data_IF_402588488249
#
_entry.id   IF_402588488249
#
_cell.length_a   1.000
_cell.length_b   1.000
_cell.length_c   1.000
_cell.angle_alpha   90.00
_cell.angle_beta   90.00
_cell.angle_gamma   90.00
#
_symmetry.space_group_name_H-M   'P 1'
#
loop_
_entity.id
_entity.type
_entity.pdbx_description
1 polymer ?
#
# COMPACT_ATOMS: atom_id res chain seq x y z
N UNK A 1 -6.28 48.20 8.60
CA UNK A 1 -5.18 48.11 8.93
C UNK A 1 -5.25 46.15 9.98
N UNK A 2 -4.69 45.56 9.18
CA UNK A 2 -4.66 43.93 9.94
C UNK A 2 -3.63 43.59 10.34
N UNK A 3 -3.38 43.73 11.49
CA UNK A 3 -2.17 43.32 12.65
C UNK A 3 -2.02 41.97 12.50
N UNK A 4 -1.02 41.88 11.79
CA UNK A 4 -0.47 40.47 11.76
C UNK A 4 -0.02 39.73 13.52
N UNK A 5 -0.48 39.07 14.01
CA UNK A 5 0.29 38.26 15.10
C UNK A 5 1.41 37.34 14.97
N UNK A 6 2.21 37.22 15.27
CA UNK A 6 3.38 35.96 15.20
C UNK A 6 2.63 35.34 16.14
N UNK A 7 3.13 33.72 15.14
CA UNK A 7 2.72 32.29 16.00
C UNK A 7 4.12 32.32 16.57
N UNK A 8 3.16 32.01 18.18
CA UNK A 8 4.29 31.26 18.70
C UNK A 8 4.19 29.81 18.98
N UNK A 9 5.80 29.37 18.30
CA UNK A 9 5.59 27.99 18.26
C UNK A 9 6.02 27.48 19.40
N UNK A 10 5.24 26.08 19.70
CA UNK A 10 5.28 25.27 20.49
C UNK A 10 6.16 24.23 19.45
N UNK A 11 7.34 23.47 19.91
CA UNK A 11 8.10 22.74 19.24
C UNK A 11 6.97 21.42 18.63
N UNK A 12 6.45 21.38 17.60
CA UNK A 12 6.02 20.25 17.42
C UNK A 12 7.73 19.42 16.92
N UNK A 13 7.61 18.01 17.34
CA UNK A 13 8.92 17.51 17.30
C UNK A 13 9.68 16.89 15.65
N UNK A 14 11.11 17.34 16.01
CA UNK A 14 11.42 17.91 15.26
C UNK A 14 11.97 17.05 14.16
N UNK A 15 11.15 17.15 12.71
CA UNK A 15 11.39 15.80 11.75
C UNK A 15 12.65 15.55 11.08
N UNK A 16 13.47 16.04 11.31
CA UNK A 16 14.90 15.62 11.41
C UNK A 16 15.27 14.67 12.22
N UNK A 17 14.93 14.28 13.48
CA UNK A 17 15.21 13.72 14.53
C UNK A 17 14.51 12.61 14.19
N UNK A 18 13.66 12.44 14.03
CA UNK A 18 12.24 11.58 13.68
C UNK A 18 13.49 10.73 12.41
N UNK A 19 13.90 11.64 11.67
CA UNK A 19 14.18 10.62 9.92
C UNK A 19 15.33 10.20 10.52
N UNK A 20 16.20 10.95 11.37
CA UNK A 20 17.71 10.30 11.53
C UNK A 20 17.77 9.05 12.46
N UNK A 21 16.97 8.75 13.44
CA UNK A 21 16.01 7.86 14.40
C UNK A 21 15.59 6.44 13.90
N UNK A 22 14.94 7.14 12.68
CA UNK A 22 14.12 6.34 11.65
C UNK A 22 15.54 5.34 10.63
N UNK A 23 16.33 6.23 9.92
CA UNK A 23 17.87 5.74 9.22
C UNK A 23 18.20 4.59 10.26
N UNK A 24 18.28 4.95 11.34
CA UNK A 24 19.70 4.41 12.23
C UNK A 24 19.31 2.70 12.57
N UNK A 25 17.50 2.67 12.97
CA UNK A 25 16.66 1.43 12.74
C UNK A 25 16.75 0.96 11.24
N UNK A 26 16.43 1.53 10.46
CA UNK A 26 16.78 0.83 8.67
C UNK A 26 17.59 -0.24 8.80
N UNK A 27 19.40 0.54 8.77
CA UNK A 27 20.41 -0.01 9.14
C UNK A 27 20.76 -1.24 9.94
N UNK A 28 20.62 -1.31 11.03
CA UNK A 28 20.10 -2.25 12.36
C UNK A 28 19.40 -3.27 11.79
N UNK A 29 18.28 -3.32 11.34
CA UNK A 29 17.23 -3.63 10.48
C UNK A 29 18.16 -5.23 9.42
N UNK A 30 18.67 -4.08 8.58
CA UNK A 30 19.54 -4.92 7.57
C UNK A 30 20.71 -5.48 7.71
N UNK A 31 21.51 -4.94 9.06
CA UNK A 31 22.31 -5.54 9.22
C UNK A 31 21.85 -6.70 10.13
N UNK A 32 20.78 -6.92 10.72
CA UNK A 32 20.55 -8.14 11.40
C UNK A 32 19.91 -9.14 10.45
N UNK A 33 19.26 -8.70 9.58
CA UNK A 33 18.75 -9.39 8.29
C UNK A 33 19.55 -10.30 7.58
N UNK A 34 20.86 -9.28 7.27
CA UNK A 34 21.86 -9.85 6.91
C UNK A 34 22.73 -10.90 7.38
N UNK A 35 22.97 -10.48 9.17
CA UNK A 35 23.39 -11.39 9.89
C UNK A 35 22.68 -13.10 9.52
N UNK A 36 21.10 -13.04 10.03
CA UNK A 36 20.18 -13.96 9.44
C UNK A 36 20.63 -15.23 8.72
N UNK A 37 20.61 -14.36 7.35
CA UNK A 37 20.63 -14.63 5.79
C UNK A 37 21.83 -15.62 6.29
N UNK A 38 22.83 -15.08 6.39
CA UNK A 38 24.27 -15.51 6.38
C UNK A 38 24.56 -17.09 7.59
N UNK A 39 23.53 -16.66 8.36
CA UNK A 39 23.37 -18.16 9.69
C UNK A 39 22.97 -19.58 8.70
N UNK A 40 22.63 -19.31 7.55
CA UNK A 40 22.25 -20.13 6.62
C UNK A 40 22.22 -20.30 5.19
N UNK A 41 23.92 -20.54 4.97
CA UNK A 41 24.58 -20.52 3.35
C UNK A 41 23.95 -21.68 2.76
N UNK A 42 24.01 -22.95 3.65
CA UNK A 42 22.57 -23.55 2.66
C UNK A 42 21.90 -25.01 3.66
N UNK A 43 21.39 -25.55 3.58
CA UNK A 43 20.68 -26.50 3.61
C UNK A 43 21.66 -27.93 4.07
N UNK A 44 22.11 -28.57 4.95
CA UNK A 44 22.55 -29.29 5.62
C UNK A 44 21.92 -30.61 5.52
N UNK A 45 20.71 -30.10 5.56
CA UNK A 45 19.79 -31.64 5.86
C UNK A 45 18.98 -32.29 4.79
N UNK A 46 18.95 -31.43 3.50
CA UNK A 46 18.30 -31.36 2.53
C UNK A 46 18.69 -33.20 1.93
N UNK A 47 19.55 -33.64 2.02
CA UNK A 47 19.79 -35.16 1.83
C UNK A 47 18.85 -35.87 2.38
N UNK A 48 18.43 -35.61 3.42
CA UNK A 48 17.53 -36.64 4.53
C UNK A 48 16.22 -35.77 4.14
N UNK A 49 15.95 -35.37 2.53
CA UNK A 49 14.43 -35.41 2.40
C UNK A 49 14.22 -36.67 1.20
N UNK A 50 14.72 -37.01 0.92
CA UNK A 50 15.00 -38.25 -0.03
C UNK A 50 15.39 -39.66 0.41
N UNK A 51 14.70 -40.62 -0.36
CA UNK A 51 14.44 -42.11 0.16
C UNK A 51 13.49 -42.42 1.01
N UNK A 52 12.99 -43.87 1.32
CA UNK A 52 12.22 -44.36 2.63
C UNK A 52 12.07 -43.33 3.77
N UNK A 53 13.72 -43.29 4.30
CA UNK A 53 13.61 -43.08 5.90
C UNK A 53 13.06 -41.29 5.84
N UNK A 54 13.24 -40.65 5.09
CA UNK A 54 13.27 -39.34 4.69
C UNK A 54 11.83 -38.99 4.80
N UNK A 55 11.08 -39.75 3.86
CA UNK A 55 9.38 -39.98 3.99
C UNK A 55 8.85 -40.31 5.27
N UNK A 56 9.28 -40.84 5.72
CA UNK A 56 8.67 -41.81 6.89
C UNK A 56 8.59 -41.04 8.33
N UNK A 57 9.82 -40.56 8.18
CA UNK A 57 10.74 -39.71 9.71
C UNK A 57 11.36 -38.44 9.08
N UNK A 58 10.68 -37.31 8.49
CA UNK A 58 11.04 -36.45 8.20
C UNK A 58 12.00 -35.55 9.44
N UNK A 59 12.95 -35.01 9.15
CA UNK A 59 14.28 -34.31 10.00
C UNK A 59 13.21 -32.57 10.35
N UNK A 60 13.25 -32.45 11.74
CA UNK A 60 13.33 -30.81 11.59
C UNK A 60 14.35 -30.58 11.24
N UNK A 61 13.94 -29.25 10.44
CA UNK A 61 14.73 -27.92 9.72
C UNK A 61 15.45 -27.17 10.76
N UNK A 62 16.60 -26.97 10.34
CA UNK A 62 17.18 -26.22 11.01
C UNK A 62 16.51 -24.89 11.17
N UNK A 63 17.06 -23.89 12.24
CA UNK A 63 16.36 -22.97 12.74
C UNK A 63 17.21 -21.48 13.28
N UNK A 64 17.30 -20.62 13.12
CA UNK A 64 17.77 -19.35 13.45
C UNK A 64 16.67 -18.00 14.30
N UNK A 65 17.12 -18.11 15.23
CA UNK A 65 16.07 -16.75 16.17
C UNK A 65 16.90 -15.35 15.70
N UNK A 66 15.66 -14.54 15.02
CA UNK A 66 16.17 -13.31 14.85
C UNK A 66 16.55 -12.25 15.80
N UNK A 67 17.59 -11.65 15.84
CA UNK A 67 18.26 -10.70 17.22
C UNK A 67 17.39 -9.66 17.59
N UNK A 68 16.33 -9.60 16.59
CA UNK A 68 14.89 -8.50 17.50
C UNK A 68 13.77 -8.72 16.43
N UNK A 69 13.03 -8.28 16.98
CA UNK A 69 11.60 -8.39 15.96
C UNK A 69 11.53 -7.62 14.65
N UNK A 70 12.18 -6.25 14.76
CA UNK A 70 12.71 -5.39 13.53
C UNK A 70 12.55 -5.96 12.57
N UNK A 71 13.79 -6.79 13.06
CA UNK A 71 14.62 -8.35 11.80
C UNK A 71 13.69 -8.98 10.95
N UNK A 72 12.56 -9.33 11.69
CA UNK A 72 11.82 -10.45 11.10
C UNK A 72 10.29 -9.58 11.00
N UNK A 73 10.05 -8.38 11.20
CA UNK A 73 8.80 -7.52 10.46
C UNK A 73 8.75 -7.37 8.58
N UNK A 74 7.79 -7.11 8.45
CA UNK A 74 7.78 -6.60 7.28
C UNK A 74 8.31 -5.26 6.78
N UNK A 75 7.72 -4.14 7.78
CA UNK A 75 8.12 -2.89 7.74
C UNK A 75 8.15 -2.29 8.89
N UNK A 76 9.14 -1.27 9.19
CA UNK A 76 9.86 -0.51 10.54
C UNK A 76 8.55 0.24 11.33
N UNK A 77 7.78 0.00 9.88
CA UNK A 77 6.59 1.23 10.37
C UNK A 77 5.39 0.03 10.97
N UNK A 78 5.90 -0.96 11.67
CA UNK A 78 5.03 -1.82 12.40
C UNK A 78 4.87 -1.69 13.58
N UNK A 79 5.63 -0.46 14.12
CA UNK A 79 5.94 0.19 15.13
C UNK A 79 4.80 1.16 15.20
N UNK A 80 4.46 1.99 14.05
CA UNK A 80 3.88 2.93 13.96
C UNK A 80 3.01 2.87 14.79
N UNK A 81 2.10 2.68 16.04
CA UNK A 81 0.97 3.03 16.77
C UNK A 81 0.08 4.00 16.82
N UNK A 82 -1.11 3.84 16.39
CA UNK A 82 -2.18 4.64 15.93
C UNK A 82 -3.80 3.53 16.43
N UNK A 83 -4.77 4.43 16.55
CA UNK A 83 -5.93 3.53 17.03
C UNK A 83 -6.91 2.85 16.09
N UNK A 84 -5.99 2.63 14.48
CA UNK A 84 -6.26 2.18 13.86
C UNK A 84 -5.33 0.60 13.72
N UNK A 85 -4.48 0.50 13.66
CA UNK A 85 -2.96 -0.25 12.96
C UNK A 85 -2.58 -1.14 14.66
N UNK A 86 -3.17 -0.68 15.80
CA UNK A 86 -2.45 -1.49 17.10
C UNK A 86 -1.23 -1.26 17.55
N UNK A 87 -1.36 -2.46 18.26
CA UNK A 87 0.10 -2.81 18.86
C UNK A 87 1.21 -3.67 17.81
N UNK A 88 2.14 -4.26 18.28
CA UNK A 88 2.63 -5.46 17.64
C UNK A 88 2.03 -6.69 17.87
N UNK A 89 2.11 -7.66 17.53
CA UNK A 89 1.17 -8.96 17.43
C UNK A 89 1.60 -9.13 18.77
N UNK A 90 0.73 -10.13 19.38
CA UNK A 90 1.22 -10.67 20.82
C UNK A 90 1.74 -11.87 20.13
N UNK A 91 2.91 -12.42 20.99
CA UNK A 91 3.81 -13.74 19.96
C UNK A 91 2.80 -15.07 20.64
N UNK A 92 2.16 -15.83 19.60
CA UNK A 92 1.00 -16.76 20.16
C UNK A 92 -0.40 -16.74 20.71
N UNK A 93 -1.19 -15.48 20.12
CA UNK A 93 -2.29 -14.91 20.43
C UNK A 93 -3.11 -14.44 18.71
N UNK A 94 -4.15 -14.58 19.03
CA UNK A 94 -5.10 -15.02 17.81
C UNK A 94 -6.76 -14.20 17.99
N UNK A 95 -7.28 -13.20 18.38
CA UNK A 95 -8.57 -13.09 18.68
C UNK A 95 -8.86 -12.08 17.58
N UNK A 96 -10.63 -12.72 17.47
CA UNK A 96 -11.23 -11.89 16.65
C UNK A 96 -11.62 -10.51 16.50
N UNK A 97 -11.66 -9.37 15.52
CA UNK A 97 -12.55 -8.22 15.85
C UNK A 97 -11.57 -6.96 16.71
N UNK A 98 -11.52 -6.04 15.79
CA UNK A 98 -11.43 -4.46 16.26
C UNK A 98 -9.42 -4.39 16.53
N UNK A 99 -8.89 -3.27 16.29
CA UNK A 99 -7.49 -2.82 15.32
C UNK A 99 -6.94 -3.94 14.23
N UNK A 100 -6.15 -3.53 13.70
CA UNK A 100 -5.35 -4.37 12.63
C UNK A 100 -4.29 -5.13 13.34
N UNK A 101 -4.40 -5.36 14.90
CA UNK A 101 -3.40 -6.11 15.84
C UNK A 101 -4.47 -7.54 15.72
N UNK A 102 -5.53 -7.62 15.76
CA UNK A 102 -6.43 -8.74 15.38
C UNK A 102 -6.22 -9.96 14.73
N UNK A 103 -5.69 -9.04 13.56
CA UNK A 103 -5.85 -9.81 12.22
C UNK A 103 -3.64 -10.23 11.82
N UNK A 104 -3.09 -9.94 12.67
CA UNK A 104 -1.54 -10.03 12.54
C UNK A 104 -1.35 -11.45 13.17
N UNK A 105 -0.74 -12.15 12.44
CA UNK A 105 0.27 -13.54 13.20
C UNK A 105 1.29 -13.21 12.82
N UNK A 106 2.17 -13.88 13.73
CA UNK A 106 3.03 -14.06 14.41
C UNK A 106 3.50 -15.58 14.63
N UNK A 107 4.19 -16.40 13.76
CA UNK A 107 4.52 -18.03 13.53
C UNK A 107 5.72 -18.24 14.16
N UNK A 108 6.32 -17.28 15.03
CA UNK A 108 7.60 -17.34 15.96
C UNK A 108 7.13 -18.55 16.44
N UNK A 109 8.05 -19.86 16.36
CA UNK A 109 8.18 -21.08 17.52
C UNK A 109 6.68 -21.67 17.30
N UNK A 110 5.87 -21.98 16.34
CA UNK A 110 4.52 -22.54 15.81
C UNK A 110 4.87 -23.62 14.70
N UNK A 111 4.30 -24.58 15.23
CA UNK A 111 4.22 -25.54 13.90
C UNK A 111 3.57 -25.33 12.68
N UNK A 112 3.67 -25.64 11.84
CA UNK A 112 3.43 -25.41 10.25
C UNK A 112 1.89 -26.47 10.60
N UNK A 113 1.20 -25.40 10.06
CA UNK A 113 -0.80 -26.56 10.03
C UNK A 113 -0.94 -26.08 8.48
N UNK A 114 -2.61 -27.27 8.56
CA UNK A 114 -3.01 -26.81 7.62
C UNK A 114 -3.70 -25.64 7.86
N UNK A 115 -4.63 -25.05 6.85
CA UNK A 115 -6.02 -24.19 7.43
C UNK A 115 -6.72 -24.48 8.44
N UNK A 116 -7.02 -25.64 8.27
CA UNK A 116 -7.96 -26.44 9.73
C UNK A 116 -7.06 -26.36 10.77
N UNK A 117 -5.74 -25.83 10.90
CA UNK A 117 -5.23 -25.80 12.31
C UNK A 117 -4.86 -27.57 12.29
N UNK A 118 -4.77 -28.73 11.83
CA UNK A 118 -4.19 -30.27 11.88
C UNK A 118 -2.00 -29.70 11.27
N UNK A 119 -1.81 -30.05 12.33
CA UNK A 119 -0.11 -29.97 12.06
C UNK A 119 0.64 -31.08 10.69
N UNK A 120 1.33 -29.99 9.78
CA UNK A 120 1.94 -30.93 8.99
C UNK A 120 3.29 -31.46 9.70
N UNK A 121 3.67 -32.51 9.40
CA UNK A 121 4.69 -33.80 9.42
C UNK A 121 6.00 -33.34 8.40
N UNK A 122 5.43 -33.19 6.99
CA UNK A 122 6.34 -33.10 5.87
C UNK A 122 5.74 -31.97 4.89
N UNK A 123 6.06 -30.84 4.86
CA UNK A 123 6.03 -29.96 3.71
C UNK A 123 6.63 -30.39 2.23
N UNK A 124 7.63 -31.09 2.42
CA UNK A 124 8.66 -31.78 0.90
C UNK A 124 7.85 -32.32 0.05
N UNK A 125 7.22 -33.29 0.20
CA UNK A 125 6.27 -34.59 -0.73
C UNK A 125 5.01 -34.65 -0.58
N UNK A 126 4.40 -34.71 -1.46
CA UNK A 126 3.07 -35.81 -1.58
C UNK A 126 3.02 -36.68 -1.53
N UNK A 127 1.98 -37.43 -0.85
CA UNK A 127 1.57 -38.19 -0.34
C UNK A 127 1.14 -39.13 -2.02
N UNK A 128 1.75 -40.60 -1.92
CA UNK A 128 2.14 -41.41 -3.18
C UNK A 128 1.58 -42.93 -2.67
N UNK A 129 1.79 -43.55 -3.91
CA UNK A 129 1.46 -44.99 -3.61
C UNK A 129 3.01 -45.41 -3.87
N UNK A 130 3.48 -45.36 -2.52
CA UNK A 130 5.17 -45.63 -3.19
C UNK A 130 5.59 -44.85 -3.24
N UNK A 131 7.56 -44.77 -2.80
CA UNK A 131 8.03 -43.78 -3.06
C UNK A 131 7.89 -43.12 -4.52
N UNK A 132 7.74 -43.64 -6.26
CA UNK A 132 7.73 -43.39 -7.04
C UNK A 132 6.44 -43.86 -7.72
N UNK A 133 5.83 -44.03 -6.91
CA UNK A 133 4.47 -44.51 -7.34
C UNK A 133 4.07 -43.08 -7.50
N UNK A 134 2.55 -42.74 -8.63
CA UNK A 134 1.16 -41.77 -8.26
C UNK A 134 1.14 -40.96 -7.16
N UNK A 135 0.78 -39.83 -6.96
CA UNK A 135 0.02 -39.18 -5.57
C UNK A 135 -1.39 -39.28 -5.58
N UNK A 136 -1.91 -39.23 -4.94
CA UNK A 136 -3.03 -39.88 -4.37
C UNK A 136 -3.71 -38.69 -4.02
N UNK A 137 -5.39 -38.68 -4.46
CA UNK A 137 -6.22 -37.75 -3.86
C UNK A 137 -6.47 -37.85 -2.77
N UNK A 138 -6.31 -38.94 -1.73
CA UNK A 138 -6.39 -38.38 -0.46
C UNK A 138 -6.06 -37.79 0.27
N UNK A 139 -4.37 -37.28 -0.21
CA UNK A 139 -3.76 -35.97 -0.01
C UNK A 139 -4.39 -34.41 -0.17
N UNK A 140 -5.38 -34.20 1.14
CA UNK A 140 -6.01 -32.85 1.70
C UNK A 140 -4.82 -31.87 1.84
N UNK A 141 -3.41 -32.16 2.33
CA UNK A 141 -2.43 -31.13 3.03
C UNK A 141 -2.22 -30.42 1.44
N UNK A 142 -1.52 -31.30 0.56
CA UNK A 142 -1.47 -31.05 -0.85
C UNK A 142 -2.37 -30.32 -1.63
N UNK A 143 -3.57 -30.56 -1.33
CA UNK A 143 -4.95 -30.09 -2.30
C UNK A 143 -5.05 -28.87 -1.57
N UNK A 144 -5.43 -28.87 0.00
CA UNK A 144 -5.15 -27.64 0.37
C UNK A 144 -4.76 -26.50 0.29
N UNK A 145 -2.98 -26.91 0.11
CA UNK A 145 -1.89 -26.16 -0.18
C UNK A 145 -2.23 -25.47 -1.42
N UNK A 146 -2.12 -26.37 -2.43
CA UNK A 146 -2.80 -25.35 -3.89
C UNK A 146 -3.78 -24.92 -4.26
N UNK A 147 -4.99 -25.51 -3.94
CA UNK A 147 -6.07 -24.70 -3.88
C UNK A 147 -5.74 -23.27 -3.35
N UNK A 148 -5.14 -23.43 -2.51
CA UNK A 148 -4.90 -21.60 -2.00
C UNK A 148 -4.39 -21.22 -2.89
N UNK A 149 -3.35 -21.36 -3.44
CA UNK A 149 -2.29 -21.01 -4.21
C UNK A 149 -2.78 -20.67 -5.52
N UNK A 150 -3.55 -21.46 -6.22
CA UNK A 150 -4.59 -21.12 -7.44
C UNK A 150 -5.60 -20.46 -6.68
N UNK A 151 -5.96 -19.64 -6.40
CA UNK A 151 -7.03 -19.19 -5.89
C UNK A 151 -6.20 -17.47 -5.14
N UNK A 152 -5.07 -17.46 -5.24
CA UNK A 152 -4.74 -16.54 -4.72
C UNK A 152 -4.93 -14.99 -5.10
N UNK A 153 -5.01 -15.07 -7.06
CA UNK A 153 -4.78 -13.91 -7.64
C UNK A 153 -6.63 -13.19 -7.59
N UNK A 154 -6.33 -12.08 -7.01
CA UNK A 154 -7.98 -11.38 -6.73
C UNK A 154 -7.73 -10.05 -8.33
N UNK A 155 -9.00 -9.56 -8.79
CA UNK A 155 -8.70 -8.75 -10.30
C UNK A 155 -8.10 -7.65 -9.64
N UNK A 156 -7.23 -7.07 -10.25
CA UNK A 156 -7.11 -5.76 -10.20
C UNK A 156 -7.60 -4.75 -10.48
N UNK A 157 -7.44 -3.21 -9.89
CA UNK A 157 -7.97 -2.40 -10.15
C UNK A 157 -8.06 -1.99 -11.93
N UNK A 158 -9.48 -1.72 -12.56
CA UNK A 158 -9.23 -1.28 -14.07
C UNK A 158 -8.24 0.02 -14.15
N UNK A 159 -8.67 0.73 -13.28
CA UNK A 159 -7.51 2.09 -13.58
C UNK A 159 -6.52 2.33 -12.01
N UNK A 160 -5.35 2.79 -12.17
CA UNK A 160 -4.34 2.64 -10.56
C UNK A 160 -3.99 1.13 -10.42
N UNK A 161 -3.91 0.57 -10.93
CA UNK A 161 -3.77 -1.18 -10.46
C UNK A 161 -2.26 -1.15 -10.06
N UNK A 162 -1.25 -0.22 -10.72
CA UNK A 162 0.18 -0.45 -9.94
C UNK A 162 0.30 0.85 -8.58
N UNK A 163 0.47 0.34 -7.33
CA UNK A 163 0.48 1.14 -6.07
C UNK A 163 0.94 0.62 -5.10
N UNK A 164 1.20 1.97 -4.63
CA UNK A 164 1.66 1.69 -3.05
C UNK A 164 1.83 2.39 -1.81
N UNK A 165 1.72 1.93 -0.62
CA UNK A 165 0.61 2.66 0.28
C UNK A 165 1.32 2.64 1.59
N UNK A 166 1.15 3.32 2.32
CA UNK A 166 1.72 3.65 3.89
C UNK A 166 0.45 4.31 5.00
N UNK A 167 0.68 3.90 6.07
CA UNK A 167 -0.18 4.07 7.40
C UNK A 167 0.50 5.78 8.11
N UNK A 168 -0.25 6.26 8.54
CA UNK A 168 0.09 7.71 8.91
C UNK A 168 -1.16 8.38 9.96
N UNK A 169 -1.06 9.31 10.37
CA UNK A 169 -2.27 10.51 10.80
C UNK A 169 -2.36 11.56 10.11
N UNK A 170 -3.58 12.57 10.33
CA UNK A 170 -3.56 13.62 9.90
C UNK A 170 -3.89 14.60 11.14
N UNK A 171 -2.94 15.36 11.06
CA UNK A 171 -3.61 16.57 12.61
C UNK A 171 -3.96 18.05 12.12
N UNK A 172 -5.07 18.46 12.79
CA UNK A 172 -5.59 19.22 13.06
C UNK A 172 -4.76 20.77 12.87
N UNK A 173 -4.38 21.97 12.35
CA UNK A 173 -3.50 22.60 13.15
C UNK A 173 -4.10 23.95 13.79
N UNK A 174 -5.49 24.37 12.56
CA UNK A 174 -6.42 25.14 12.70
C UNK A 174 -7.48 24.69 12.56
N UNK A 175 -8.37 24.65 13.26
CA UNK A 175 -9.71 24.31 13.33
C UNK A 175 -10.68 25.32 12.90
N UNK A 176 -11.25 24.83 11.76
CA UNK A 176 -12.26 25.42 10.70
C UNK A 176 -14.00 25.60 11.03
N UNK A 177 -14.36 25.30 12.28
CA UNK A 177 -15.25 25.29 12.60
C UNK A 177 -16.31 26.10 11.77
N UNK A 178 -16.10 27.17 11.53
CA UNK A 178 -16.96 28.58 10.77
C UNK A 178 -17.26 27.87 9.55
N UNK A 179 -16.43 26.91 9.00
CA UNK A 179 -16.21 26.68 7.76
C UNK A 179 -16.83 25.50 7.80
N UNK A 180 -16.68 24.29 8.56
CA UNK A 180 -17.23 22.89 8.19
C UNK A 180 -17.20 22.25 9.76
N UNK A 181 -18.51 21.32 9.45
CA UNK A 181 -18.33 20.70 10.73
C UNK A 181 -17.70 18.80 10.96
N UNK A 182 -16.92 19.14 9.69
CA UNK A 182 -16.39 17.66 9.56
C UNK A 182 -14.82 17.77 10.33
N UNK A 183 -15.32 16.29 10.68
CA UNK A 183 -14.58 15.31 12.10
C UNK A 183 -12.97 15.85 12.01
N UNK A 184 -12.26 15.56 10.90
CA UNK A 184 -10.80 15.86 11.02
C UNK A 184 -10.56 17.25 11.16
N UNK A 185 -11.44 18.22 11.07
CA UNK A 185 -11.16 20.16 11.25
C UNK A 185 -11.82 20.73 12.32
N UNK A 186 -12.42 20.15 13.12
CA UNK A 186 -13.00 20.40 14.32
C UNK A 186 -12.19 20.97 15.53
N UNK A 187 -10.78 20.06 15.78
CA UNK A 187 -10.25 20.56 17.01
C UNK A 187 -8.72 21.03 16.89
N UNK A 188 -7.87 21.72 17.17
CA UNK A 188 -6.85 21.90 16.72
C UNK A 188 -6.02 20.65 17.70
N UNK A 189 -4.75 20.14 16.94
CA UNK A 189 -4.25 18.55 17.73
C UNK A 189 -5.19 17.76 17.55
N UNK A 190 -6.25 17.40 16.92
CA UNK A 190 -6.78 16.25 16.63
C UNK A 190 -6.30 15.62 15.60
N UNK A 191 -5.59 14.13 15.99
CA UNK A 191 -5.25 13.09 15.03
C UNK A 191 -6.22 12.24 14.66
N UNK A 192 -5.98 12.55 13.52
CA UNK A 192 -7.02 11.43 12.54
C UNK A 192 -5.79 10.14 11.64
N UNK A 193 -6.16 9.14 12.52
CA UNK A 193 -5.77 7.77 11.52
C UNK A 193 -5.89 8.33 10.04
N UNK A 194 -4.78 7.72 9.56
CA UNK A 194 -4.57 7.44 8.01
C UNK A 194 -4.44 6.25 7.06
N UNK A 195 -4.50 6.23 6.02
CA UNK A 195 -4.20 5.29 4.90
C UNK A 195 -4.11 6.07 3.73
N UNK A 196 -2.56 6.01 3.15
CA UNK A 196 -2.56 6.86 2.18
C UNK A 196 -2.03 5.61 0.80
N UNK A 197 -2.40 5.86 -0.28
CA UNK A 197 -2.23 5.02 -1.49
C UNK A 197 -2.06 6.01 -2.53
N UNK A 198 -0.83 5.82 -2.95
CA UNK A 198 0.02 6.56 -4.23
C UNK A 198 -0.25 5.42 -5.20
N UNK A 199 -0.24 6.06 -6.65
CA UNK A 199 -0.48 4.89 -8.03
C UNK A 199 -0.28 5.81 -9.01
N UNK A 200 0.72 4.92 -10.52
CA UNK A 200 0.25 5.26 -11.72
C UNK A 200 -1.27 5.07 -12.12
N UNK A 201 -2.04 5.15 -13.45
CA UNK A 201 -3.16 5.36 -13.99
C UNK A 201 -2.98 4.16 -14.91
N UNK A 202 -2.32 3.99 -15.88
CA UNK A 202 -2.72 3.10 -17.17
C UNK A 202 -2.16 1.59 -16.98
N UNK A 203 -1.10 1.74 -16.23
CA UNK A 203 -0.44 0.30 -16.01
C UNK A 203 -0.92 -0.65 -15.33
N UNK A 204 -0.94 -1.69 -15.40
CA UNK A 204 -1.19 -3.28 -14.63
C UNK A 204 -0.17 -2.88 -13.49
N UNK A 205 -0.65 -4.27 -12.26
CA UNK A 205 -0.13 -4.01 -11.32
C UNK A 205 1.16 -4.38 -11.59
N UNK A 206 1.50 -5.19 -12.15
CA UNK A 206 3.34 -5.31 -12.32
C UNK A 206 4.14 -4.20 -13.65
N UNK A 207 3.65 -3.12 -13.74
CA UNK A 207 4.13 -2.04 -14.69
C UNK A 207 5.01 -1.49 -13.53
N UNK A 208 5.93 -0.72 -13.99
CA UNK A 208 7.08 -0.04 -13.67
C UNK A 208 6.00 1.58 -13.18
N UNK A 209 7.29 1.95 -11.82
CA UNK A 209 6.81 2.92 -11.40
C UNK A 209 7.03 4.12 -12.00
N UNK A 210 8.19 4.37 -12.45
CA UNK A 210 8.53 5.89 -13.30
C UNK A 210 8.24 6.12 -14.73
N UNK A 211 7.05 5.25 -15.22
CA UNK A 211 6.33 5.56 -16.39
C UNK A 211 5.59 7.01 -16.09
N UNK A 212 6.10 7.88 -17.66
CA UNK A 212 5.55 9.08 -17.66
C UNK A 212 3.97 8.88 -17.64
N UNK A 213 3.36 9.22 -16.36
CA UNK A 213 2.13 9.27 -16.23
C UNK A 213 1.23 10.31 -14.88
N UNK A 214 -0.32 10.17 -14.62
CA UNK A 214 -0.44 11.07 -13.83
C UNK A 214 -0.62 9.59 -12.09
N UNK A 215 -0.18 10.71 -11.68
CA UNK A 215 -0.25 9.87 -9.79
C UNK A 215 -1.26 10.28 -9.40
N UNK A 216 -2.39 9.11 -8.67
CA UNK A 216 -3.24 9.10 -8.01
C UNK A 216 -2.81 8.88 -6.44
N UNK A 217 -3.27 9.82 -5.84
CA UNK A 217 -2.89 10.00 -4.28
C UNK A 217 -4.54 10.38 -3.64
N UNK A 218 -4.64 8.54 -3.49
CA UNK A 218 -5.95 8.55 -2.61
C UNK A 218 -5.96 8.43 -0.64
N UNK A 219 -6.15 9.21 0.07
CA UNK A 219 -6.62 9.21 1.17
C UNK A 219 -7.31 8.98 2.50
N UNK A 220 -7.38 7.85 2.78
CA UNK A 220 -8.55 7.37 3.68
C UNK A 220 -8.41 8.09 4.73
N UNK A 221 -9.49 9.08 6.03
CA UNK A 221 -9.50 9.09 6.97
C UNK A 221 -10.24 8.58 7.71
N UNK A 222 -9.91 7.88 8.87
CA UNK A 222 -11.04 7.18 9.30
C UNK A 222 -11.23 7.74 10.90
N UNK A 223 -12.51 8.46 10.96
CA UNK A 223 -12.62 9.73 11.47
C UNK A 223 -13.85 9.09 12.49
N UNK A 224 -14.06 10.01 13.73
CA UNK A 224 -15.21 9.65 14.26
C UNK A 224 -16.54 9.16 13.98
N UNK A 225 -16.63 9.83 12.62
CA UNK A 225 -17.95 10.32 12.15
C UNK A 225 -18.36 9.32 10.87
N UNK A 226 -17.50 8.30 10.53
CA UNK A 226 -17.37 7.72 9.50
C UNK A 226 -16.08 7.65 8.90
N UNK A 227 -15.80 6.98 7.36
CA UNK A 227 -14.27 7.13 7.47
C UNK A 227 -14.60 8.10 6.08
N UNK A 228 -13.70 9.16 5.94
CA UNK A 228 -13.76 9.68 4.43
C UNK A 228 -12.59 9.70 3.43
N UNK A 229 -13.16 9.06 2.18
CA UNK A 229 -11.65 8.96 1.40
C UNK A 229 -12.05 10.30 0.61
N UNK A 230 -10.58 10.85 0.79
CA UNK A 230 -10.04 12.15 -0.61
C UNK A 230 -8.99 11.56 -1.38
N UNK A 231 -9.90 11.13 -2.44
CA UNK A 231 -9.31 10.44 -4.04
C UNK A 231 -8.94 11.04 -4.66
N UNK A 232 -7.72 11.55 -4.58
CA UNK A 232 -6.79 12.83 -5.83
C UNK A 232 -5.93 11.93 -6.73
N UNK A 233 -5.90 13.40 -7.15
CA UNK A 233 -4.22 13.29 -8.23
C UNK A 233 -3.21 14.00 -8.03
N UNK A 234 -1.60 13.79 -8.55
CA UNK A 234 -0.69 15.03 -8.42
C UNK A 234 -0.96 16.12 -9.31
N UNK A 235 -1.71 16.12 -10.03
CA UNK A 235 -2.19 17.18 -10.58
C UNK A 235 -3.52 17.64 -10.97
N UNK A 236 -3.85 19.56 -10.67
CA UNK A 236 -5.14 20.11 -10.07
C UNK A 236 -6.13 19.94 -10.95
N UNK A 237 -6.24 19.16 -12.61
CA UNK A 237 -6.90 19.02 -13.08
C UNK A 237 -7.29 17.78 -13.60
N UNK A 238 -7.90 17.08 -14.62
CA UNK A 238 -8.61 15.99 -15.33
C UNK A 238 -8.73 15.95 -17.03
N UNK A 239 -8.20 15.34 -17.35
CA UNK A 239 -8.27 14.76 -19.02
C UNK A 239 -10.03 15.48 -19.81
N UNK A 240 -10.89 14.64 -18.62
CA UNK A 240 -12.32 15.16 -19.29
C UNK A 240 -13.22 15.40 -18.97
N UNK A 241 -14.11 16.26 -19.38
CA UNK A 241 -15.00 17.27 -17.86
C UNK A 241 -16.57 16.26 -17.90
N UNK A 242 -16.90 15.25 -18.29
CA UNK A 242 -17.75 14.14 -18.55
C UNK A 242 -17.40 12.51 -17.93
N UNK A 243 -18.13 12.36 -16.76
CA UNK A 243 -17.91 11.19 -16.67
C UNK A 243 -18.03 10.06 -17.51
N UNK A 244 -19.15 10.14 -18.66
CA UNK A 244 -19.81 9.72 -19.81
C UNK A 244 -18.47 8.91 -20.43
N UNK A 245 -17.46 9.90 -20.17
CA UNK A 245 -16.07 9.92 -21.56
C UNK A 245 -15.31 9.15 -20.98
N UNK A 246 -15.24 8.13 -19.37
CA UNK A 246 -14.38 7.95 -18.59
C UNK A 246 -13.47 6.40 -19.00
N UNK A 247 -14.57 5.97 -19.87
CA UNK A 247 -14.37 4.35 -20.44
C UNK A 247 -13.41 4.63 -22.15
N UNK A 248 -13.70 5.95 -22.38
CA UNK A 248 -13.38 6.01 -24.13
C UNK A 248 -12.07 6.86 -23.50
N UNK A 249 -11.74 7.63 -22.80
CA UNK A 249 -10.46 7.89 -21.90
C UNK A 249 -9.25 6.90 -22.09
N UNK A 250 -9.72 5.87 -21.01
CA UNK A 250 -9.25 4.94 -20.73
C UNK A 250 -8.98 3.47 -21.62
N UNK A 251 -10.10 3.46 -22.28
CA UNK A 251 -9.56 2.91 -23.54
C UNK A 251 -8.15 3.77 -24.80
N UNK A 252 -8.63 4.54 -24.65
CA UNK A 252 -7.55 5.37 -25.26
C UNK A 252 -6.17 5.28 -25.02
N UNK A 253 -6.24 5.17 -23.45
CA UNK A 253 -4.80 5.12 -23.08
C UNK A 253 -4.22 4.08 -22.51
N UNK A 254 -4.99 3.00 -22.32
CA UNK A 254 -5.15 1.81 -21.84
C UNK A 254 -4.14 0.84 -23.17
N UNK A 255 -3.41 -0.05 -23.22
CA UNK A 255 -2.78 -0.90 -24.41
C UNK A 255 -3.71 -1.21 -25.03
N UNK A 256 -3.30 -1.59 -26.29
CA UNK A 256 -4.55 -1.60 -27.48
C UNK A 256 -4.94 -3.17 -27.52
N UNK A 257 -6.33 -3.04 -27.38
CA UNK A 257 -7.11 -4.44 -27.76
C UNK A 257 -6.55 -5.64 -28.17
N UNK A 258 -6.36 -5.23 -29.19
CA UNK A 258 -5.16 -6.42 -30.55
C UNK A 258 -4.22 -7.14 -30.38
N UNK A 259 -3.31 -6.49 -29.20
CA UNK A 259 -2.20 -7.03 -29.05
C UNK A 259 -1.72 -6.58 -27.57
N UNK A 260 -2.41 -6.09 -26.72
CA UNK A 260 -2.12 -5.47 -25.82
C UNK A 260 -1.32 -4.69 -25.49
N UNK A 261 -0.04 -3.79 -26.12
CA UNK A 261 0.65 -2.63 -26.24
C UNK A 261 0.13 -1.20 -26.54
N UNK A 262 1.21 -0.23 -25.87
CA UNK A 262 2.55 -0.61 -24.99
C UNK A 262 1.63 -0.37 -23.36
N UNK A 263 2.80 -1.42 -22.54
CA UNK A 263 2.09 -1.13 -21.53
C UNK A 263 2.67 -0.04 -20.52
N UNK A 264 1.93 1.21 -19.87
CA UNK A 264 1.73 2.02 -19.05
C UNK A 264 2.45 3.82 -19.69
N UNK A 265 2.58 3.44 -20.98
CA UNK A 265 2.57 5.06 -21.72
C UNK A 265 1.70 4.93 -22.57
N UNK A 266 1.40 6.34 -23.04
CA UNK A 266 0.06 7.05 -23.52
C UNK A 266 1.25 7.50 -24.61
N UNK A 267 2.21 7.19 -25.51
CA UNK A 267 3.16 7.04 -26.75
C UNK A 267 2.76 5.97 -27.13
N UNK A 268 1.01 6.11 -27.99
CA UNK A 268 0.99 5.43 -28.69
C UNK A 268 -0.75 6.04 -29.76
N UNK A 269 -1.00 5.40 -30.89
CA UNK A 269 -1.71 5.93 -32.19
C UNK A 269 -2.97 6.38 -31.21
N UNK A 270 -3.91 5.52 -30.78
CA UNK A 270 -5.29 5.23 -30.13
C UNK A 270 -4.96 7.04 -28.97
N UNK A 271 -4.13 6.76 -27.49
CA UNK A 271 -4.55 7.82 -27.14
C UNK A 271 -4.44 9.46 -27.76
N UNK A 272 -3.51 9.24 -28.78
CA UNK A 272 -3.22 10.50 -29.54
C UNK A 272 -4.11 10.93 -30.54
N UNK A 273 -4.84 10.30 -30.93
CA UNK A 273 -5.89 10.05 -31.78
C UNK A 273 -7.74 10.38 -30.98
N UNK A 274 -8.05 10.12 -29.46
CA UNK A 274 -8.70 10.70 -28.97
C UNK A 274 -8.53 12.28 -28.30
N UNK A 275 -6.68 12.23 -27.90
CA UNK A 275 -6.49 13.67 -27.85
C UNK A 275 -6.76 14.17 -28.75
N UNK A 276 -6.49 14.34 -30.20
CA UNK A 276 -6.40 15.56 -31.25
C UNK A 276 -7.82 15.73 -31.66
N UNK A 277 -9.27 14.65 -30.71
CA UNK A 277 -10.41 14.87 -31.44
C UNK A 277 -11.29 15.42 -30.16
N UNK A 278 -10.45 15.96 -29.03
CA UNK A 278 -11.10 16.35 -27.94
C UNK A 278 -10.33 17.44 -27.29
N UNK A 279 -10.61 18.49 -27.33
CA UNK A 279 -10.01 20.01 -26.99
C UNK A 279 -9.56 20.01 -25.67
N UNK A 280 -11.06 19.06 -24.87
CA UNK A 280 -11.32 19.76 -23.47
C UNK A 280 -9.68 19.00 -22.77
N UNK A 281 -8.74 18.16 -23.28
CA UNK A 281 -8.00 17.41 -22.70
C UNK A 281 -6.80 18.42 -22.96
N UNK A 282 -6.79 19.50 -23.16
CA UNK A 282 -5.38 19.99 -23.62
C UNK A 282 -4.77 20.57 -22.89
N UNK A 283 -5.21 20.91 -21.40
CA UNK A 283 -4.69 21.37 -20.19
C UNK A 283 -4.28 20.39 -19.30
N UNK A 284 -4.76 19.75 -19.57
CA UNK A 284 -4.24 18.23 -18.74
C UNK A 284 -3.09 17.47 -19.62
N UNK A 285 -2.84 17.29 -20.85
CA UNK A 285 -1.96 17.29 -21.59
C UNK A 285 -0.34 17.78 -21.30
N UNK A 286 -0.97 19.33 -21.09
CA UNK A 286 0.49 20.04 -20.91
C UNK A 286 0.65 19.51 -19.43
N UNK A 287 0.38 19.17 -18.55
CA UNK A 287 0.51 18.70 -17.56
C UNK A 287 1.05 17.29 -17.46
N UNK A 288 0.72 16.46 -18.19
CA UNK A 288 1.23 14.71 -18.32
C UNK A 288 2.78 14.98 -19.01
N UNK A 289 2.40 15.99 -19.83
CA UNK A 289 4.33 16.16 -20.98
C UNK A 289 4.89 16.70 -20.52
N UNK A 290 4.71 17.60 -19.57
CA UNK A 290 5.69 17.92 -18.11
C UNK A 290 6.38 16.94 -16.90
N UNK A 291 7.70 17.58 -16.36
CA UNK A 291 8.26 16.56 -15.42
C UNK A 291 7.33 16.77 -14.07
N UNK A 292 5.82 16.75 -14.22
CA UNK A 292 4.83 16.23 -12.98
C UNK A 292 4.51 15.13 -13.16
N UNK A 293 4.68 14.67 -14.24
CA UNK A 293 4.43 12.71 -14.29
C UNK A 293 5.41 12.33 -14.34
N UNK A 294 6.70 12.52 -14.21
CA UNK A 294 7.69 11.89 -13.90
C UNK A 294 8.43 12.09 -12.44
N UNK A 295 7.50 11.75 -11.41
CA UNK A 295 7.90 12.52 -10.24
C UNK A 295 9.38 12.11 -9.40
N UNK A 296 9.94 12.89 -9.16
CA UNK A 296 11.22 12.26 -7.85
C UNK A 296 10.69 10.86 -7.54
N UNK A 297 9.79 11.50 -6.77
CA UNK A 297 9.53 10.51 -5.52
C UNK A 297 8.06 10.77 -5.02
N UNK A 298 6.89 9.93 -4.94
CA UNK A 298 5.57 10.00 -4.27
C UNK A 298 5.54 11.30 -2.85
N UNK A 299 6.56 11.14 -2.19
CA UNK A 299 7.04 11.80 -0.83
C UNK A 299 7.47 13.63 -1.66
N UNK A 300 7.38 14.10 -2.95
CA UNK A 300 8.30 15.18 -3.62
C UNK A 300 6.98 15.87 -4.65
N UNK A 301 5.91 15.06 -5.03
CA UNK A 301 4.69 15.59 -5.62
C UNK A 301 3.70 15.97 -5.09
N UNK A 302 2.86 17.13 -5.11
CA UNK A 302 1.80 17.75 -4.95
C UNK A 302 0.25 17.03 -4.86
N UNK A 303 -0.47 16.64 -4.35
CA UNK A 303 -1.88 16.01 -4.65
C UNK A 303 -3.12 17.12 -4.93
N UNK A 304 -4.50 16.50 -5.60
CA UNK A 304 -5.21 17.71 -5.50
C UNK A 304 -6.45 16.63 -5.28
N UNK A 305 -7.38 17.37 -4.83
CA UNK A 305 -8.87 16.73 -4.85
C UNK A 305 -9.42 16.67 -6.46
N UNK A 306 -8.98 17.54 -7.54
CA UNK A 306 -9.69 18.20 -8.52
C UNK A 306 -10.31 19.05 -8.11
N UNK A 307 -11.77 18.42 -8.14
CA UNK A 307 -13.36 18.67 -7.98
C UNK A 307 -13.47 19.94 -7.31
N UNK A 308 -14.40 20.93 -7.50
CA UNK A 308 -14.96 21.70 -6.30
C UNK A 308 -15.81 20.99 -5.64
N UNK A 309 -15.35 20.64 -4.59
CA UNK A 309 -16.31 20.33 -3.13
C UNK A 309 -17.08 21.07 -2.07
N UNK A 310 -18.25 21.32 -1.53
CA UNK A 310 -18.61 21.70 -0.45
C UNK A 310 -18.42 21.60 0.78
N UNK A 311 -17.74 22.38 1.64
CA UNK A 311 -17.31 22.22 2.75
C UNK A 311 -19.12 22.47 3.80
N UNK A 312 -19.62 22.28 4.74
CA UNK A 312 -20.97 22.57 5.17
C UNK A 312 -20.55 22.99 6.65
N UNK A 313 -21.31 23.95 7.38
CA UNK A 313 -20.77 24.66 9.01
C UNK A 313 -22.02 23.78 9.61
N UNK A 314 -21.86 24.00 10.72
CA UNK A 314 -23.05 23.53 11.63
C UNK A 314 -24.26 24.45 11.73
N UNK A 315 -24.58 25.77 11.34
CA UNK A 315 -25.64 26.43 10.66
C UNK A 315 -26.06 25.86 8.91
N UNK A 316 -25.53 25.23 8.49
CA UNK A 316 -25.87 24.11 7.27
C UNK A 316 -25.67 25.48 5.97
N UNK A 317 -24.12 26.64 6.64
CA UNK A 317 -24.02 27.70 5.66
C UNK A 317 -22.60 26.51 4.41
N UNK A 318 -22.79 26.65 3.65
CA UNK A 318 -21.85 26.49 2.22
C UNK A 318 -20.83 27.33 1.96
N UNK A 319 -19.63 26.51 1.72
CA UNK A 319 -18.13 27.51 1.11
C UNK A 319 -17.81 26.30 -0.06
N UNK A 320 -17.32 26.62 -1.17
CA UNK A 320 -17.18 26.17 -2.06
C UNK A 320 -15.37 26.08 -1.49
N UNK A 321 -14.87 24.28 -2.02
CA UNK A 321 -13.51 24.10 -1.37
C UNK A 321 -13.29 23.58 -2.83
N UNK A 322 -11.54 23.35 -2.76
CA UNK A 322 -10.73 22.16 -3.24
C UNK A 322 -9.77 22.15 -2.84
N UNK A 323 -9.20 20.56 -2.52
CA UNK A 323 -8.08 19.82 -1.69
C UNK A 323 -6.87 19.85 -2.24
N UNK A 324 -5.79 20.46 -1.33
CA UNK A 324 -3.97 20.40 -1.94
C UNK A 324 -3.89 20.06 -0.67
N UNK A 325 -3.02 19.02 -1.04
CA UNK A 325 -1.37 18.23 -0.26
C UNK A 325 0.06 19.39 -1.09
N UNK A 326 0.92 19.84 -0.16
CA UNK A 326 1.58 20.57 -0.44
C UNK A 326 2.84 19.47 0.44
N UNK A 327 4.12 18.84 -0.53
CA UNK A 327 5.04 17.97 0.12
C UNK A 327 5.71 18.39 1.03
N UNK A 328 6.02 18.58 2.41
CA UNK A 328 6.80 19.28 2.91
C UNK A 328 8.69 18.93 2.28
N UNK A 329 9.01 18.10 1.64
CA UNK A 329 10.36 17.90 1.01
C UNK A 329 10.14 18.54 -0.48
N UNK A 330 9.50 19.46 -0.54
CA UNK A 330 9.47 20.26 -1.80
C UNK A 330 8.81 19.49 -2.93
N UNK A 331 8.75 19.90 -4.46
CA UNK A 331 8.57 19.22 -5.34
C UNK A 331 9.38 19.30 -6.49
N UNK A 332 9.78 17.90 -7.07
CA UNK A 332 11.23 17.56 -7.72
C UNK A 332 10.65 16.45 -8.31
#
# INVERSE_FOLDING_TARGET
MATKRPSTKTPSANPGAQAKAASGRLEAKMAGTETLARAFPFNAIKANEVGRNGALNPPQGQTQDAPSPDVSASTLSEKNLNDKTGGAAAAGENPNHAPLEAVRVDSAGRALTTNQGVAIANNQSSLKAGLRGPTLLEDFILREKITHFDHERIPERIVHARGSAAHGFFECTDAITDLTMAAPFVEVGKRTPVFVRFSTVAGERGSPDLARDVRGFAVKFYTDQGNWDLVGNNIPVFFIQDAMKFPDLVHSVKPEPHHAMPQAASAHDTFWDFASLMPEITHMLMWVMSDRAIPRSYRMMQGFGVHTFRLVNENGEAVFVKFHWNPVLGTH
#
